data_IF_908851439314
#
_entry.id   IF_908851439314
#
_cell.length_a   1.000
_cell.length_b   1.000
_cell.length_c   1.000
_cell.angle_alpha   90.00
_cell.angle_beta   90.00
_cell.angle_gamma   90.00
#
_symmetry.space_group_name_H-M   'P 1'
#
loop_
_entity.id
_entity.type
_entity.pdbx_description
1 polymer ?
#
# COMPACT_ATOMS: atom_id res chain seq x y z
N UNK A 1 -7.41 1.74 27.71
CA UNK A 1 -8.37 0.79 26.58
C UNK A 1 -7.78 -0.18 26.24
N UNK A 2 -7.92 -1.50 26.07
CA UNK A 2 -7.95 -2.12 25.37
C UNK A 2 -8.23 -3.05 24.53
N UNK A 3 -7.53 -2.93 22.88
CA UNK A 3 -8.38 -3.42 21.72
C UNK A 3 -7.63 -4.81 21.68
N UNK A 4 -8.29 -5.59 20.60
CA UNK A 4 -7.49 -6.75 19.82
C UNK A 4 -8.70 -7.21 19.21
N UNK A 5 -7.82 -7.75 18.20
CA UNK A 5 -8.54 -9.10 17.09
C UNK A 5 -7.61 -9.84 16.39
N UNK A 6 -8.41 -10.59 15.36
CA UNK A 6 -7.51 -11.04 14.33
C UNK A 6 -8.45 -10.81 12.97
N UNK A 7 -7.51 -10.64 11.64
CA UNK A 7 -7.73 -9.96 10.65
C UNK A 7 -7.58 -11.28 9.71
N UNK A 8 -8.21 -11.51 8.56
CA UNK A 8 -8.27 -12.51 7.74
C UNK A 8 -7.81 -12.17 6.39
N UNK A 9 -6.51 -11.89 5.66
CA UNK A 9 -6.74 -11.78 4.57
C UNK A 9 -6.23 -12.51 3.51
N UNK A 10 -7.69 -12.81 2.78
CA UNK A 10 -7.79 -13.93 2.03
C UNK A 10 -6.59 -13.51 0.45
N UNK A 11 -6.55 -14.78 0.06
CA UNK A 11 -5.59 -14.48 -1.52
C UNK A 11 -4.67 -13.77 -1.65
N UNK A 12 -3.74 -13.98 -0.31
CA UNK A 12 -2.06 -13.25 -0.40
C UNK A 12 -1.09 -13.77 1.06
N UNK A 13 -0.06 -13.94 0.70
CA UNK A 13 1.13 -14.29 1.71
C UNK A 13 1.54 -13.14 2.26
N UNK A 14 2.47 -13.79 2.88
CA UNK A 14 2.79 -12.96 4.11
C UNK A 14 4.03 -11.73 3.69
N UNK A 15 4.67 -12.12 2.79
CA UNK A 15 5.51 -11.15 2.57
C UNK A 15 4.85 -10.22 1.80
N UNK A 16 3.91 -10.11 0.71
CA UNK A 16 2.87 -9.09 0.31
C UNK A 16 2.44 -8.24 1.35
N UNK A 17 1.85 -8.74 2.50
CA UNK A 17 1.03 -8.61 3.49
C UNK A 17 1.76 -7.77 4.46
N UNK A 18 3.36 -8.51 5.07
CA UNK A 18 4.85 -7.68 4.87
C UNK A 18 5.06 -5.97 4.68
N UNK A 19 4.90 -6.27 2.86
CA UNK A 19 5.49 -5.01 2.68
C UNK A 19 4.04 -4.25 2.16
N UNK A 20 3.02 -4.43 2.10
CA UNK A 20 1.83 -3.34 2.38
C UNK A 20 2.07 -3.28 3.75
N UNK A 21 1.69 -3.43 4.71
CA UNK A 21 1.88 -2.75 6.47
C UNK A 21 2.84 -1.84 6.55
N UNK A 22 4.01 -2.36 5.88
CA UNK A 22 5.62 -1.63 6.09
C UNK A 22 5.89 -0.20 5.31
N UNK A 23 4.96 0.20 4.21
CA UNK A 23 5.11 1.08 3.37
C UNK A 23 3.87 2.50 4.17
N UNK A 24 4.45 3.03 4.43
CA UNK A 24 3.68 4.75 5.03
C UNK A 24 2.85 5.16 3.85
N UNK A 25 2.94 5.17 2.40
CA UNK A 25 1.97 5.72 1.47
C UNK A 25 0.70 4.45 1.51
N UNK A 26 1.18 3.35 1.69
CA UNK A 26 0.04 2.17 1.97
C UNK A 26 -0.92 2.57 3.19
N UNK A 27 -0.53 2.35 4.00
CA UNK A 27 -1.20 2.92 5.33
C UNK A 27 -1.69 4.24 5.34
N UNK A 28 -1.40 5.35 4.80
CA UNK A 28 -1.94 6.51 4.34
C UNK A 28 -3.49 6.08 3.88
N UNK A 29 -3.49 5.93 2.60
CA UNK A 29 -4.33 5.31 2.16
C UNK A 29 -5.44 4.72 2.31
N UNK A 30 -5.30 3.49 3.26
CA UNK A 30 -5.86 2.62 3.89
C UNK A 30 -6.23 3.50 4.91
N UNK A 31 -5.91 4.11 5.74
CA UNK A 31 -6.35 4.67 7.42
C UNK A 31 -7.26 5.96 6.95
N UNK A 32 -8.66 5.61 7.38
CA UNK A 32 -10.00 6.63 7.25
C UNK A 32 -9.38 7.83 8.11
N UNK A 33 -9.62 9.00 6.87
CA UNK A 33 -9.20 10.29 7.37
C UNK A 33 -8.25 10.72 7.51
N UNK A 34 -6.77 9.87 6.70
CA UNK A 34 -5.62 10.35 7.00
C UNK A 34 -5.59 11.45 6.18
N UNK A 35 -4.65 12.22 6.04
CA UNK A 35 -4.24 13.80 5.33
C UNK A 35 -2.86 13.14 4.67
N UNK A 36 -1.20 12.63 5.28
CA UNK A 36 -0.44 12.22 5.10
C UNK A 36 0.11 11.25 6.44
N UNK A 37 1.22 10.62 5.82
CA UNK A 37 2.30 9.88 6.85
C UNK A 37 3.80 10.04 6.34
N UNK A 38 4.31 10.88 7.09
CA UNK A 38 5.57 11.53 6.89
C UNK A 38 6.89 11.31 7.76
N UNK A 39 8.02 10.75 7.89
CA UNK A 39 8.80 10.52 8.83
C UNK A 39 9.24 12.26 9.38
N UNK A 40 9.54 11.88 10.78
CA UNK A 40 10.04 13.52 10.75
C UNK A 40 11.32 13.33 11.64
N UNK A 41 11.77 14.42 11.94
CA UNK A 41 13.07 14.25 13.08
C UNK A 41 13.15 14.12 14.69
N UNK A 42 12.00 14.84 14.86
CA UNK A 42 11.49 15.48 16.01
C UNK A 42 10.48 15.35 17.13
N UNK A 43 9.45 15.45 17.88
CA UNK A 43 8.30 15.17 18.08
C UNK A 43 7.16 16.22 18.95
N UNK A 44 8.04 17.50 18.45
CA UNK A 44 7.87 19.09 18.21
C UNK A 44 7.85 19.31 16.93
N UNK A 45 6.65 18.68 16.61
CA UNK A 45 5.86 18.71 14.83
C UNK A 45 5.21 20.20 14.78
N UNK A 46 5.90 21.00 13.67
CA UNK A 46 4.77 21.64 13.07
C UNK A 46 3.74 21.51 12.14
N UNK A 47 2.61 20.74 12.18
CA UNK A 47 1.63 20.34 11.63
C UNK A 47 0.85 21.01 10.46
N UNK A 48 1.05 22.39 10.80
CA UNK A 48 0.66 23.59 9.54
C UNK A 48 1.53 23.30 8.36
N UNK A 49 2.93 23.37 8.78
CA UNK A 49 3.53 23.42 8.13
C UNK A 49 3.76 22.00 6.52
N UNK A 50 3.17 20.81 7.55
CA UNK A 50 3.53 19.42 6.82
C UNK A 50 1.86 19.19 5.94
N UNK A 51 1.22 20.10 6.49
CA UNK A 51 -0.36 20.42 5.77
C UNK A 51 -0.20 21.10 4.46
N UNK A 52 0.63 22.13 4.43
CA UNK A 52 0.89 23.09 3.16
C UNK A 52 2.12 21.77 2.18
N UNK A 53 2.68 21.46 2.83
CA UNK A 53 3.58 20.75 2.24
C UNK A 53 3.31 18.96 1.73
N UNK A 54 2.40 18.21 2.28
CA UNK A 54 1.76 17.35 2.07
C UNK A 54 0.64 17.24 1.73
N UNK A 55 -0.40 18.14 1.95
CA UNK A 55 -1.93 17.87 2.01
C UNK A 55 -2.47 17.90 0.62
N UNK A 56 -1.72 18.13 -0.33
CA UNK A 56 -2.22 17.89 -2.13
C UNK A 56 -1.60 17.03 -2.55
N UNK A 57 -0.72 16.15 -1.79
CA UNK A 57 0.52 15.03 -2.60
C UNK A 57 -0.86 13.79 -2.77
N UNK A 58 -0.03 13.57 -4.48
CA UNK A 58 -0.68 12.52 -5.17
C UNK A 58 -0.15 11.64 -5.29
N UNK A 59 0.43 10.74 -4.33
CA UNK A 59 1.35 9.37 -3.80
C UNK A 59 0.49 8.30 -4.24
N UNK A 60 0.37 7.51 -5.32
CA UNK A 60 -0.13 6.37 -5.43
C UNK A 60 0.93 5.05 -5.12
N UNK A 61 -0.26 4.28 -4.10
CA UNK A 61 0.57 3.30 -3.51
C UNK A 61 1.09 2.14 -4.71
N UNK A 62 2.07 1.30 -4.48
CA UNK A 62 2.81 0.60 -5.75
C UNK A 62 2.84 -1.08 -4.89
N UNK A 63 3.08 -1.56 -5.82
CA UNK A 63 3.52 -3.55 -5.37
C UNK A 63 5.19 -3.23 -5.67
N UNK A 64 6.06 -2.48 -6.61
CA UNK A 64 7.34 -2.47 -6.68
C UNK A 64 8.17 -2.57 -5.37
N UNK A 65 8.49 -3.74 -5.30
CA UNK A 65 9.01 -4.15 -3.83
C UNK A 65 10.45 -3.33 -3.44
N UNK A 66 11.07 -2.36 -4.48
CA UNK A 66 12.51 -1.69 -4.85
C UNK A 66 11.62 -0.53 -4.08
N UNK A 67 10.83 0.15 -4.57
CA UNK A 67 9.81 1.57 -4.69
C UNK A 67 10.20 1.34 -2.70
N UNK A 68 8.62 0.06 -2.68
CA UNK A 68 8.86 -0.37 -1.19
C UNK A 68 9.28 0.22 0.45
N UNK A 69 10.73 -0.83 -0.33
CA UNK A 69 11.68 -0.86 0.87
C UNK A 69 12.65 0.46 0.66
N UNK A 70 12.91 1.07 -0.28
CA UNK A 70 13.53 2.53 -0.21
C UNK A 70 12.54 3.84 0.68
N UNK A 71 11.16 3.38 0.95
CA UNK A 71 10.42 4.30 1.80
C UNK A 71 9.10 3.48 3.23
N UNK A 72 9.96 2.40 3.25
CA UNK A 72 9.52 1.07 4.66
C UNK A 72 9.91 2.44 5.74
N UNK A 73 8.74 1.43 6.58
CA UNK A 73 8.96 2.49 8.42
C UNK A 73 10.45 1.64 8.66
N UNK A 74 10.77 2.36 9.57
CA UNK A 74 12.42 2.05 9.99
C UNK A 74 11.84 2.02 11.58
N UNK A 75 12.84 0.99 12.38
CA UNK A 75 12.67 0.92 13.78
C UNK A 75 13.30 1.82 14.38
N UNK A 76 12.61 2.55 15.43
CA UNK A 76 13.32 3.85 15.83
C UNK A 76 13.10 5.33 15.16
N UNK A 77 12.10 5.35 14.18
CA UNK A 77 11.74 6.33 13.30
C UNK A 77 10.67 7.01 13.66
N UNK A 78 10.22 7.65 13.71
CA UNK A 78 9.12 8.98 14.24
C UNK A 78 8.76 9.52 13.27
N UNK A 79 6.87 9.53 12.87
CA UNK A 79 6.16 9.76 11.51
C UNK A 79 4.95 10.75 12.72
N UNK A 80 4.96 11.70 11.50
CA UNK A 80 3.88 12.41 11.56
C UNK A 80 2.67 11.93 10.71
N UNK A 81 1.64 12.12 11.28
CA UNK A 81 0.15 12.41 10.37
C UNK A 81 -1.13 13.08 11.33
N UNK A 82 -1.94 13.28 10.08
CA UNK A 82 -3.35 14.05 10.86
C UNK A 82 -4.17 13.33 10.24
N UNK A 83 -4.94 12.48 11.08
CA UNK A 83 -6.48 11.66 11.02
C UNK A 83 -7.38 11.98 11.63
N UNK A 84 -8.54 12.16 10.65
CA UNK A 84 -10.12 12.78 10.69
C UNK A 84 -10.87 11.20 11.78
N UNK A 85 -11.41 10.95 13.11
CA UNK A 85 -12.04 10.09 13.20
C UNK A 85 -13.55 10.46 13.75
N UNK A 86 -14.94 9.72 13.16
CA UNK A 86 -15.47 10.11 13.38
C UNK A 86 -16.07 9.13 14.84
N UNK A 87 -16.49 9.66 15.89
CA UNK A 87 -16.62 9.35 17.07
C UNK A 87 -18.14 9.92 17.41
N UNK A 88 -19.50 8.99 17.31
CA UNK A 88 -20.68 9.42 17.68
C UNK A 88 -20.68 11.01 17.05
N UNK A 89 -21.22 11.88 17.54
CA UNK A 89 -22.12 13.34 17.04
C UNK A 89 -20.74 13.68 16.47
N UNK A 90 -19.29 13.80 16.84
CA UNK A 90 -17.70 14.42 16.97
C UNK A 90 -17.09 13.81 15.94
N UNK A 91 -16.58 14.78 15.08
CA UNK A 91 -15.50 14.65 14.43
C UNK A 91 -14.00 15.24 14.63
N UNK A 92 -13.33 15.07 15.51
CA UNK A 92 -12.19 15.44 15.61
C UNK A 92 -11.20 15.27 15.14
N UNK A 93 -10.05 15.75 14.73
CA UNK A 93 -9.06 15.43 13.54
C UNK A 93 -8.02 15.82 14.15
N UNK A 94 -7.36 14.65 14.51
CA UNK A 94 -6.16 14.05 15.43
C UNK A 94 -4.68 14.79 14.84
N UNK A 95 -3.75 15.40 15.11
CA UNK A 95 -2.10 15.74 15.08
C UNK A 95 -1.74 14.60 16.09
N UNK A 96 -1.24 13.77 15.17
CA UNK A 96 -1.13 12.60 15.57
C UNK A 96 1.20 12.10 15.28
N UNK A 97 1.80 11.74 16.55
CA UNK A 97 3.38 11.53 16.38
C UNK A 97 3.08 10.00 16.59
N UNK A 98 3.85 9.05 15.85
CA UNK A 98 3.69 7.25 15.86
C UNK A 98 5.13 7.35 15.72
N UNK A 99 5.68 6.21 16.71
CA UNK A 99 7.30 5.66 16.64
C UNK A 99 6.82 4.47 16.57
N UNK A 100 7.91 3.78 15.35
CA UNK A 100 7.92 2.39 15.00
C UNK A 100 8.80 1.97 16.34
N UNK A 101 8.28 1.28 17.32
CA UNK A 101 9.36 0.45 18.58
C UNK A 101 9.66 -0.98 17.85
N UNK A 102 9.53 -1.20 17.30
CA UNK A 102 9.91 -2.77 16.12
C UNK A 102 9.87 -3.03 14.91
N UNK A 103 10.02 -3.30 14.22
CA UNK A 103 10.06 -3.76 13.06
C UNK A 103 10.87 -5.26 12.60
N UNK A 104 10.31 -6.58 12.84
CA UNK A 104 11.03 -7.57 12.14
C UNK A 104 9.95 -8.39 11.93
N UNK A 105 10.05 -8.81 10.68
CA UNK A 105 8.77 -9.83 10.01
C UNK A 105 8.68 -10.59 11.25
N UNK A 106 8.03 -11.56 11.71
CA UNK A 106 6.44 -10.64 11.23
C UNK A 106 5.56 -10.22 12.25
N UNK A 107 6.36 -9.75 13.13
CA UNK A 107 6.02 -8.47 13.90
C UNK A 107 6.33 -7.46 13.68
N UNK A 108 5.31 -6.51 14.47
CA UNK A 108 5.57 -5.14 14.27
C UNK A 108 4.94 -4.19 15.24
N UNK A 109 5.52 -3.07 16.22
CA UNK A 109 5.14 -2.84 17.28
C UNK A 109 5.33 -1.24 17.07
N UNK A 110 4.43 -0.56 17.59
CA UNK A 110 4.41 0.87 17.51
C UNK A 110 4.32 1.96 18.42
N UNK A 111 4.56 2.67 18.96
CA UNK A 111 3.50 3.59 19.87
C UNK A 111 3.62 5.02 19.14
N UNK A 112 2.35 5.90 19.89
CA UNK A 112 1.79 6.83 18.88
C UNK A 112 0.67 7.75 20.02
N UNK A 113 1.31 9.11 20.09
CA UNK A 113 0.06 10.42 21.08
C UNK A 113 -0.58 10.83 19.75
N UNK A 114 -1.36 11.45 20.33
CA UNK A 114 -2.38 12.43 19.69
C UNK A 114 -3.08 13.47 19.84
N UNK A 115 -3.24 14.56 19.50
CA UNK A 115 -4.08 15.36 20.05
C UNK A 115 -5.21 16.18 19.32
N UNK A 116 -5.95 16.69 20.06
CA UNK A 116 -7.31 17.51 19.19
C UNK A 116 -8.19 18.64 20.05
N UNK A 117 -7.40 19.51 19.86
CA UNK A 117 -8.13 20.70 20.90
C UNK A 117 -8.32 20.25 22.18
N UNK A 118 -8.91 20.32 23.52
CA UNK A 118 -9.47 19.34 24.58
C UNK A 118 -8.73 18.41 24.64
N UNK A 119 -8.28 17.39 23.65
CA UNK A 119 -8.92 16.17 23.84
C UNK A 119 -7.24 15.64 23.48
N UNK A 120 -6.94 14.41 23.51
CA UNK A 120 -5.65 13.66 23.20
C UNK A 120 -5.61 11.97 23.76
N UNK A 121 -5.15 11.50 23.02
CA UNK A 121 -4.83 9.82 23.51
C UNK A 121 -3.34 9.66 23.48
N UNK A 122 -2.64 8.37 23.96
CA UNK A 122 -1.60 8.04 24.23
C UNK A 122 -2.41 6.59 23.69
N UNK A 123 -1.30 5.78 22.61
CA UNK A 123 -1.72 4.46 22.23
C UNK A 123 -0.22 3.48 22.05
N UNK A 124 -0.12 2.08 22.18
CA UNK A 124 0.56 1.37 22.06
C UNK A 124 0.05 0.40 21.17
N UNK A 125 0.62 -0.26 19.89
CA UNK A 125 -0.15 -1.18 19.04
C UNK A 125 1.03 -1.97 18.56
N UNK A 126 0.71 -3.26 18.34
CA UNK A 126 1.38 -4.75 18.02
C UNK A 126 0.86 -5.43 17.09
N UNK A 127 1.31 -6.08 15.88
CA UNK A 127 0.93 -6.95 14.68
C UNK A 127 1.57 -8.06 14.88
N UNK A 128 1.36 -8.90 14.25
CA UNK A 128 1.90 -10.58 14.45
C UNK A 128 1.30 -10.64 12.87
N UNK A 129 1.51 -11.59 12.25
CA UNK A 129 1.48 -11.97 10.14
C UNK A 129 1.55 -13.59 11.11
N UNK A 130 0.53 -14.55 10.70
CA UNK A 130 0.83 -15.88 10.38
C UNK A 130 0.12 -16.47 9.10
N UNK A 131 0.91 -17.13 8.87
CA UNK A 131 0.09 -17.15 6.82
C UNK A 131 -0.65 -18.70 7.22
N UNK A 132 -1.57 -18.73 6.59
CA UNK A 132 -2.30 -19.96 6.65
C UNK A 132 -2.80 -20.25 4.61
N UNK A 133 -3.21 -21.32 4.43
CA UNK A 133 -3.79 -22.11 3.85
C UNK A 133 -4.57 -21.24 2.04
N UNK A 134 -5.28 -20.36 2.99
CA UNK A 134 -5.88 -19.54 2.44
C UNK A 134 -5.64 -18.03 2.03
N UNK A 135 -4.52 -17.64 3.05
CA UNK A 135 -4.02 -16.35 2.99
C UNK A 135 -3.45 -16.15 4.17
N UNK A 136 -3.47 -14.83 5.10
CA UNK A 136 -2.83 -14.15 6.15
C UNK A 136 -3.76 -13.75 7.19
N UNK A 137 -3.14 -14.26 8.57
CA UNK A 137 -3.64 -14.35 9.87
C UNK A 137 -3.15 -13.06 9.84
N UNK A 138 -3.63 -11.89 10.62
CA UNK A 138 -3.21 -10.42 11.11
C UNK A 138 -3.70 -10.45 12.76
N UNK A 139 -3.01 -10.90 13.93
CA UNK A 139 -3.28 -11.02 15.29
C UNK A 139 -2.97 -9.43 15.40
N UNK A 140 -3.47 -8.50 15.96
CA UNK A 140 -3.47 -7.28 16.32
C UNK A 140 -3.65 -7.10 17.70
N UNK A 141 -3.10 -5.79 18.50
CA UNK A 141 -3.66 -5.61 20.20
C UNK A 141 -3.27 -4.19 19.52
N UNK A 142 -3.95 -3.30 20.93
CA UNK A 142 -3.93 -2.29 20.69
C UNK A 142 -4.17 -1.63 22.18
N UNK A 143 -3.62 -1.15 22.60
CA UNK A 143 -4.07 0.03 24.50
C UNK A 143 -3.66 1.40 24.45
N UNK A 144 -4.69 2.09 24.49
CA UNK A 144 -4.95 3.53 24.25
C UNK A 144 -5.51 4.09 25.53
N UNK A 145 -4.86 5.02 25.91
CA UNK A 145 -5.02 5.62 27.29
C UNK A 145 -5.67 6.97 26.71
N UNK A 146 -6.82 7.92 26.75
CA UNK A 146 -7.73 8.77 26.11
C UNK A 146 -7.84 9.65 26.98
N UNK A 147 -7.93 10.85 27.20
CA UNK A 147 -8.01 12.55 27.94
C UNK A 147 -9.25 13.38 27.46
N UNK A 148 -9.27 14.13 28.11
CA UNK A 148 -10.15 15.41 27.40
C UNK A 148 -11.31 15.39 27.47
N UNK A 149 -11.70 15.61 26.63
CA UNK A 149 -13.42 16.07 26.11
C UNK A 149 -13.92 14.28 25.55
N UNK A 150 -13.38 13.88 25.19
CA UNK A 150 -13.00 12.83 23.98
C UNK A 150 -13.35 11.38 25.01
N UNK A 151 -12.48 11.16 26.24
CA UNK A 151 -12.85 10.48 27.37
C UNK A 151 -13.94 10.60 27.91
N UNK A 152 -14.61 11.65 28.36
CA UNK A 152 -16.33 11.49 29.02
C UNK A 152 -17.28 11.31 27.86
N UNK A 153 -16.78 10.61 26.82
CA UNK A 153 -18.21 10.00 26.01
C UNK A 153 -17.91 8.07 26.69
N UNK A 154 -17.21 7.93 27.03
CA UNK A 154 -17.00 6.75 28.04
C UNK A 154 -16.65 5.63 26.41
N UNK A 155 -17.00 4.56 27.03
CA UNK A 155 -16.17 3.07 26.21
C UNK A 155 -17.27 2.65 25.63
N UNK A 156 -18.95 2.70 25.51
CA UNK A 156 -19.73 2.85 24.73
C UNK A 156 -19.72 3.63 23.60
N UNK A 157 -19.18 4.74 23.19
CA UNK A 157 -19.07 5.37 21.95
C UNK A 157 -17.78 5.31 21.57
N UNK A 158 -16.60 4.91 22.43
CA UNK A 158 -15.57 4.91 22.26
C UNK A 158 -15.15 3.80 21.22
N UNK A 159 -15.27 2.48 21.99
CA UNK A 159 -14.93 1.48 21.06
C UNK A 159 -16.25 1.00 19.90
N UNK A 160 -17.23 1.28 19.50
CA UNK A 160 -17.56 0.95 18.10
C UNK A 160 -17.22 2.51 17.35
N UNK A 161 -16.14 3.05 17.59
CA UNK A 161 -15.43 4.05 16.30
C UNK A 161 -14.22 3.03 16.02
N UNK A 162 -13.22 2.43 17.26
CA UNK A 162 -12.27 2.37 17.20
C UNK A 162 -12.01 0.67 15.96
N UNK A 163 -12.72 0.40 16.91
CA UNK A 163 -13.03 -1.44 15.57
C UNK A 163 -13.83 -1.17 14.31
N UNK A 164 -14.87 0.68 13.94
CA UNK A 164 -14.92 0.73 13.03
C UNK A 164 -13.61 1.36 11.86
N UNK A 165 -12.69 1.87 12.62
CA UNK A 165 -11.47 2.38 12.42
C UNK A 165 -10.48 1.16 11.61
N UNK A 166 -10.05 0.17 12.60
CA UNK A 166 -9.66 -0.97 12.66
C UNK A 166 -9.97 -1.77 11.37
N UNK A 167 -11.21 -2.02 11.11
CA UNK A 167 -12.11 -3.29 9.93
C UNK A 167 -12.09 -2.08 8.74
N UNK A 168 -12.46 -0.66 8.58
CA UNK A 168 -11.65 -0.41 7.61
C UNK A 168 -10.25 0.18 7.19
N UNK A 169 -9.51 0.10 8.04
CA UNK A 169 -7.91 0.04 7.45
C UNK A 169 -7.66 -1.39 6.99
N UNK A 170 -8.09 -2.29 7.41
CA UNK A 170 -7.77 -3.71 6.61
C UNK A 170 -8.45 -4.12 5.56
N UNK A 171 -9.56 -3.72 5.46
CA UNK A 171 -10.33 -3.71 4.46
C UNK A 171 -9.98 -3.63 3.10
N UNK A 172 -9.35 -2.06 3.30
CA UNK A 172 -8.84 -1.14 2.67
C UNK A 172 -7.46 -1.72 2.30
N UNK A 173 -6.56 -2.43 2.86
CA UNK A 173 -5.24 -3.22 3.01
C UNK A 173 -5.71 -4.64 1.77
N UNK A 174 -6.62 -4.90 2.23
CA UNK A 174 -7.23 -6.41 1.48
C UNK A 174 -7.50 -5.97 -0.09
N UNK A 175 -7.97 -4.59 -0.07
CA UNK A 175 -7.99 -4.15 -1.56
C UNK A 175 -7.09 -3.82 -2.41
N UNK A 176 -6.53 -2.65 -1.82
CA UNK A 176 -5.18 -2.43 -2.43
C UNK A 176 -3.99 -3.13 -2.59
N UNK A 177 -3.77 -4.67 -2.01
CA UNK A 177 -3.46 -5.90 -2.24
C UNK A 177 -3.73 -6.69 -3.34
N UNK A 178 -4.83 -6.54 -3.46
CA UNK A 178 -5.97 -7.39 -4.61
C UNK A 178 -5.95 -6.57 -5.93
N UNK A 179 -5.91 -5.47 -5.69
CA UNK A 179 -6.14 -4.12 -7.30
C UNK A 179 -4.76 -4.33 -7.93
N UNK A 180 -3.48 -4.38 -6.86
CA UNK A 180 -2.32 -4.44 -7.60
C UNK A 180 -2.26 -5.55 -8.31
N UNK A 181 -2.46 -6.88 -7.91
CA UNK A 181 -2.03 -8.04 -8.38
C UNK A 181 -2.71 -8.39 -9.73
N UNK A 182 -4.10 -7.24 -9.67
CA UNK A 182 -4.64 -7.95 -10.80
C UNK A 182 -4.04 -6.94 -11.68
N UNK A 183 -3.77 -5.40 -11.59
CA UNK A 183 -2.88 -4.54 -12.72
C UNK A 183 -1.89 -5.37 -12.59
N UNK A 184 -0.61 -6.01 -12.34
CA UNK A 184 0.42 -6.45 -12.90
C UNK A 184 0.31 -7.83 -13.56
N UNK A 185 -0.85 -8.65 -13.41
CA UNK A 185 -1.37 -9.60 -14.53
C UNK A 185 -2.07 -9.00 -15.35
N UNK A 186 -3.08 -8.23 -15.82
CA UNK A 186 -3.40 -7.38 -16.98
C UNK A 186 -2.03 -6.76 -18.10
N UNK A 187 -0.89 -6.13 -17.00
CA UNK A 187 0.36 -5.93 -17.45
C UNK A 187 1.07 -6.61 -18.57
N UNK A 188 1.10 -8.05 -17.87
CA UNK A 188 1.65 -8.99 -18.71
C UNK A 188 1.39 -9.90 -19.82
N UNK A 189 -0.04 -10.04 -19.88
CA UNK A 189 -1.21 -10.22 -20.81
C UNK A 189 -0.62 -9.34 -21.88
N UNK A 190 -0.95 -8.16 -21.80
CA UNK A 190 -0.88 -7.30 -23.24
C UNK A 190 0.50 -7.04 -23.90
N UNK A 191 1.78 -7.72 -23.19
CA UNK A 191 2.98 -7.55 -23.96
C UNK A 191 2.96 -8.96 -25.34
N UNK A 192 2.31 -10.02 -24.62
CA UNK A 192 2.01 -11.07 -25.77
C UNK A 192 1.34 -10.71 -27.37
N UNK A 193 1.59 -9.41 -27.51
CA UNK A 193 0.92 -8.87 -29.01
C UNK A 193 1.27 -8.72 -30.04
N UNK A 194 2.49 -9.21 -30.15
CA UNK A 194 3.19 -8.52 -31.77
C UNK A 194 4.06 -9.65 -32.29
N UNK A 195 3.61 -10.72 -32.55
CA UNK A 195 4.66 -11.90 -33.99
C UNK A 195 3.75 -10.86 -34.85
N UNK A 196 5.09 -10.52 -35.66
CA UNK A 196 4.42 -10.29 -37.14
C UNK A 196 5.09 -11.22 -37.93
N UNK A 197 4.12 -12.13 -37.78
CA UNK A 197 4.17 -13.04 -39.03
C UNK A 197 3.92 -12.73 -40.70
N UNK A 198 4.40 -11.91 -41.06
CA UNK A 198 4.36 -11.58 -42.78
C UNK A 198 4.32 -12.85 -43.48
N UNK A 199 3.73 -13.67 -44.00
CA UNK A 199 3.44 -14.18 -45.42
C UNK A 199 2.41 -13.60 -45.68
N UNK A 200 2.19 -13.50 -47.00
CA UNK A 200 2.15 -13.93 -48.19
C UNK A 200 1.97 -13.01 -49.16
N UNK A 201 1.85 -13.09 -50.47
CA UNK A 201 1.36 -14.14 -51.74
C UNK A 201 2.13 -13.79 -52.87
N UNK A 202 2.28 -14.93 -53.79
CA UNK A 202 1.91 -15.23 -54.82
C UNK A 202 2.12 -14.23 -56.22
N UNK A 203 2.90 -15.03 -57.11
CA UNK A 203 1.88 -15.01 -58.82
C UNK A 203 2.92 -16.03 -59.34
N UNK A 204 1.76 -16.66 -60.35
CA UNK A 204 2.28 -17.92 -61.09
C UNK A 204 2.25 -17.43 -62.45
N UNK A 205 3.06 -17.60 -63.23
CA UNK A 205 3.02 -18.24 -64.90
C UNK A 205 3.61 -19.13 -65.28
N UNK A 206 2.96 -19.83 -66.29
CA UNK A 206 3.36 -21.09 -67.24
C UNK A 206 3.20 -20.36 -68.51
N UNK A 207 4.72 -20.10 -69.28
CA UNK A 207 4.51 -20.39 -70.73
C UNK A 207 5.94 -20.51 -71.20
N UNK A 208 5.81 -21.84 -71.78
CA UNK A 208 7.22 -22.64 -72.91
C UNK A 208 7.87 -21.84 -73.32
N UNK A 209 9.14 -22.27 -73.43
CA UNK A 209 9.81 -22.97 -74.73
C UNK A 209 11.01 -21.78 -75.06
N UNK A 210 12.12 -22.11 -75.51
CA UNK A 210 13.11 -21.58 -76.61
C UNK A 210 13.80 -20.04 -76.23
N UNK A 211 14.68 -19.99 -75.13
CA UNK A 211 15.96 -19.33 -75.89
C UNK A 211 17.08 -19.38 -75.07
N UNK A 212 17.86 -20.73 -75.01
CA UNK A 212 19.53 -21.13 -74.85
C UNK A 212 19.95 -20.50 -76.08
N UNK A 213 19.99 -19.69 -76.76
CA UNK A 213 20.61 -18.86 -77.66
C UNK A 213 20.32 -17.24 -77.67
N UNK A 214 21.43 -16.27 -77.05
CA UNK A 214 22.29 -15.35 -77.63
C UNK A 214 23.32 -14.63 -76.61
N UNK A 215 24.31 -15.10 -76.67
CA UNK A 215 25.49 -13.96 -76.68
C UNK A 215 25.88 -13.86 -74.99
N UNK A 216 26.96 -14.37 -74.09
CA UNK A 216 28.38 -14.04 -74.25
C UNK A 216 29.55 -14.86 -74.30
N UNK A 217 30.70 -14.54 -74.96
CA UNK A 217 31.89 -15.54 -74.72
C UNK A 217 32.29 -15.05 -73.68
N UNK A 218 33.08 -16.22 -72.92
CA UNK A 218 34.88 -16.16 -73.01
C UNK A 218 35.40 -17.61 -72.86
N UNK A 219 36.15 -17.67 -73.59
CA UNK A 219 36.88 -18.72 -73.92
C UNK A 219 38.16 -17.96 -73.10
N UNK A 220 39.37 -18.82 -72.17
CA UNK A 220 40.62 -19.03 -72.65
C UNK A 220 41.19 -19.94 -71.50
N UNK A 221 41.07 -20.70 -71.92
CA UNK A 221 42.82 -21.67 -71.28
C UNK A 221 42.70 -22.40 -69.48
#
# INVERSE_FOLDING_TARGET
MEFNGTFELEDTTVDEVWLALSDPVMIENALPGCQFLVPVEDEDVDFDALREEHGDRDVEPTSDPEVIANRAFEEGQTYATVIGISIGPVNPTFETVVTIDHREQPEMKASGEGSAGDSSFEMNAWMDLDGTDDGVEVDWRAEAEVFGRIASMGQRVINPAANQVVKRFFSSVQSEIRDREIADSEAIDADEGEVDETAAETEASNDGGIVDRILGRSRSN
#
